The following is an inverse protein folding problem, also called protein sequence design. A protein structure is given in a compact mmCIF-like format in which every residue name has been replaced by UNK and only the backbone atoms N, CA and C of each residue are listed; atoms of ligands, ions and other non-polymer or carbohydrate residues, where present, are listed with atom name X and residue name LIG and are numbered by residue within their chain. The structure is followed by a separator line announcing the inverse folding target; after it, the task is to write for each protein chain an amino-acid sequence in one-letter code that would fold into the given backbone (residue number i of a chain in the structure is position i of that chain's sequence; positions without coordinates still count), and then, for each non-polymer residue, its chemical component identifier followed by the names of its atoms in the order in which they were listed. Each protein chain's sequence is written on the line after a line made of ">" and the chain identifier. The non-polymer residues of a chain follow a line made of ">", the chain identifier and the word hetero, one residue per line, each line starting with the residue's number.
data_IF_560628031205
#
_entry.id   IF_560628031205
#
_cell.length_a   1.000
_cell.length_b   1.000
_cell.length_c   1.000
_cell.angle_alpha   90.00
_cell.angle_beta   90.00
_cell.angle_gamma   90.00
#
_symmetry.space_group_name_H-M   'P 1'
#
loop_
_entity.id
_entity.type
_entity.pdbx_description
1 polymer ?
#
# COMPACT_ATOMS: atom_id res chain seq x y z
N UNK A 1 31.05 0.34 35.86
CA UNK A 1 29.78 -0.80 34.63
C UNK A 1 29.21 0.06 34.32
N UNK A 2 29.35 0.30 32.77
CA UNK A 2 28.54 1.08 32.12
C UNK A 2 26.81 1.20 32.80
N UNK A 3 26.16 2.32 32.51
CA UNK A 3 24.86 2.53 32.81
C UNK A 3 23.96 3.81 32.25
N UNK A 4 22.92 3.73 31.63
CA UNK A 4 22.08 4.75 31.14
C UNK A 4 21.18 5.19 31.98
N UNK A 5 20.79 6.56 31.85
CA UNK A 5 19.40 7.16 32.48
C UNK A 5 18.56 8.17 31.49
N UNK A 6 17.25 7.35 31.36
CA UNK A 6 16.58 8.31 30.50
C UNK A 6 15.87 9.33 31.52
N UNK A 7 15.65 10.73 31.33
CA UNK A 7 15.60 11.26 32.14
C UNK A 7 13.87 12.11 31.09
N UNK A 8 12.56 11.71 31.33
CA UNK A 8 11.36 11.65 30.51
C UNK A 8 10.99 13.42 31.10
N UNK A 9 10.22 14.11 30.25
CA UNK A 9 9.60 15.76 30.59
C UNK A 9 8.69 15.28 31.43
N UNK A 10 7.84 14.66 32.02
CA UNK A 10 6.74 14.25 32.71
C UNK A 10 7.44 14.05 34.41
N UNK A 11 8.75 14.10 34.47
CA UNK A 11 9.09 13.44 35.71
C UNK A 11 9.54 12.64 36.13
N UNK A 12 9.53 11.37 35.03
CA UNK A 12 10.25 10.06 35.63
C UNK A 12 11.35 9.78 35.13
N UNK A 13 12.49 9.23 36.05
CA UNK A 13 13.49 8.71 35.66
C UNK A 13 13.52 7.10 35.87
N UNK A 14 14.31 7.02 34.19
CA UNK A 14 14.25 4.99 33.91
C UNK A 14 15.62 4.89 33.57
N UNK A 15 16.53 3.55 34.49
CA UNK A 15 17.47 3.36 34.18
C UNK A 15 17.16 2.24 33.12
N UNK A 16 18.32 2.75 31.87
CA UNK A 16 18.16 1.72 30.34
C UNK A 16 19.41 0.61 30.74
N UNK A 17 19.41 -0.41 30.13
CA UNK A 17 20.39 -1.15 30.28
C UNK A 17 20.73 -1.21 28.90
N UNK A 18 22.29 -1.26 29.61
CA UNK A 18 23.29 -1.03 28.35
C UNK A 18 24.34 -1.92 28.20
N UNK A 19 24.87 -2.06 26.70
CA UNK A 19 26.23 -3.65 26.50
C UNK A 19 27.09 -2.83 26.20
N UNK A 20 28.63 -2.83 27.06
CA UNK A 20 29.37 -2.11 26.43
C UNK A 20 30.07 -2.43 24.93
N UNK A 21 30.42 -1.16 24.23
CA UNK A 21 30.63 -1.70 22.38
C UNK A 21 28.94 -1.08 22.12
N UNK A 22 27.96 -1.41 22.24
CA UNK A 22 26.90 -0.65 21.79
C UNK A 22 26.83 0.72 21.36
N UNK A 23 25.98 0.81 20.15
CA UNK A 23 26.34 2.33 19.71
C UNK A 23 24.88 3.22 20.43
N UNK A 24 24.96 4.22 20.98
CA UNK A 24 24.10 5.52 21.17
C UNK A 24 22.55 5.30 20.50
N UNK A 25 22.74 5.06 19.26
CA UNK A 25 21.62 4.81 18.30
C UNK A 25 20.70 3.51 18.30
N UNK A 26 21.80 2.68 18.54
CA UNK A 26 20.79 1.46 19.21
C UNK A 26 20.35 1.03 20.58
N UNK A 27 20.86 1.67 21.58
CA UNK A 27 20.47 1.84 22.88
C UNK A 27 18.84 2.44 23.04
N UNK A 28 19.16 3.18 21.74
CA UNK A 28 17.90 4.69 21.80
C UNK A 28 16.55 3.76 21.05
N UNK A 29 16.78 2.85 19.91
CA UNK A 29 16.14 2.45 19.22
C UNK A 29 14.88 1.43 19.83
N UNK A 30 16.51 0.37 20.84
CA UNK A 30 15.91 -0.61 21.38
C UNK A 30 15.00 -0.26 22.65
N UNK A 31 14.69 1.05 23.42
CA UNK A 31 14.13 1.39 24.18
C UNK A 31 13.11 2.17 23.39
N UNK A 32 12.96 2.44 22.17
CA UNK A 32 11.31 3.11 21.74
C UNK A 32 11.50 4.40 21.54
N UNK A 33 12.86 5.29 21.75
CA UNK A 33 13.34 6.26 22.13
C UNK A 33 13.82 6.82 20.89
N UNK A 34 12.90 8.22 20.49
CA UNK A 34 12.88 8.44 18.91
C UNK A 34 14.36 9.31 19.42
N UNK A 35 15.60 9.43 18.39
CA UNK A 35 16.43 10.28 18.59
C UNK A 35 16.38 11.54 18.72
N UNK A 36 15.74 12.50 17.68
CA UNK A 36 15.44 13.86 17.98
C UNK A 36 14.48 14.39 18.75
N UNK A 37 13.54 13.63 19.73
CA UNK A 37 13.45 13.84 21.21
C UNK A 37 14.31 13.67 22.23
N UNK A 38 15.56 13.86 22.27
CA UNK A 38 16.34 13.50 23.14
C UNK A 38 17.75 14.46 22.95
N UNK A 39 18.46 14.56 24.07
CA UNK A 39 19.82 15.07 23.70
C UNK A 39 20.36 14.24 24.81
N UNK A 40 21.34 13.28 24.43
CA UNK A 40 22.65 12.67 25.06
C UNK A 40 23.74 13.20 25.45
N UNK A 41 24.31 12.74 26.70
CA UNK A 41 25.50 13.19 27.08
C UNK A 41 26.55 11.89 27.47
N UNK A 42 27.95 11.52 27.32
CA UNK A 42 28.41 10.77 28.06
C UNK A 42 29.35 11.49 29.02
N UNK A 43 29.11 10.78 30.29
CA UNK A 43 30.37 11.17 31.04
C UNK A 43 30.07 12.83 31.37
N UNK A 44 29.04 13.28 31.21
CA UNK A 44 28.67 14.78 31.50
C UNK A 44 28.87 15.54 30.28
N UNK A 45 29.46 15.32 28.64
CA UNK A 45 29.76 15.59 27.86
C UNK A 45 28.79 15.64 26.58
N UNK A 46 27.63 16.34 26.24
CA UNK A 46 27.26 16.41 24.91
C UNK A 46 27.52 15.14 23.61
N UNK A 47 27.09 14.52 23.42
CA UNK A 47 27.54 13.53 22.26
C UNK A 47 26.42 13.53 20.78
N UNK A 48 26.92 13.37 20.00
CA UNK A 48 26.32 13.05 18.72
C UNK A 48 25.77 11.04 19.01
N UNK A 49 24.49 11.23 18.75
CA UNK A 49 24.06 9.81 18.94
C UNK A 49 24.38 8.80 17.47
N UNK A 50 25.21 9.28 16.49
CA UNK A 50 25.46 8.98 15.47
C UNK A 50 27.18 8.29 15.83
N UNK A 51 27.65 8.16 16.20
CA UNK A 51 29.22 7.81 16.25
C UNK A 51 29.49 7.35 17.44
N UNK A 52 28.90 7.55 18.95
CA UNK A 52 28.84 7.50 20.18
C UNK A 52 29.17 5.80 20.45
N UNK A 53 29.66 5.09 21.03
CA UNK A 53 29.53 3.88 21.05
C UNK A 53 29.69 3.59 22.96
N UNK A 54 29.31 3.40 23.55
CA UNK A 54 29.58 3.43 24.85
C UNK A 54 30.29 2.18 25.66
N UNK A 55 31.16 2.75 26.05
CA UNK A 55 32.58 2.17 26.64
C UNK A 55 32.29 1.94 28.15
N UNK A 56 32.70 0.65 28.64
CA UNK A 56 32.85 -0.31 29.84
C UNK A 56 32.41 0.42 31.25
N UNK A 57 32.69 1.57 30.74
CA UNK A 57 32.55 2.54 32.37
C UNK A 57 31.89 3.92 32.56
N UNK A 58 31.35 3.90 30.94
CA UNK A 58 30.58 5.30 30.34
C UNK A 58 29.01 5.07 31.65
N UNK A 59 28.90 6.69 31.70
CA UNK A 59 27.92 7.10 32.19
C UNK A 59 26.87 7.72 31.25
N UNK A 60 26.00 6.78 30.79
CA UNK A 60 25.48 7.81 29.69
C UNK A 60 23.58 8.75 30.12
N UNK A 61 23.81 10.09 29.95
CA UNK A 61 22.20 10.51 29.86
C UNK A 61 21.61 10.84 29.07
N UNK A 62 20.36 10.51 29.37
CA UNK A 62 19.32 10.88 27.74
C UNK A 62 18.88 11.71 28.24
N UNK A 63 17.73 12.72 27.80
CA UNK A 63 17.39 13.64 28.04
C UNK A 63 16.30 14.39 27.42
N UNK A 64 14.96 13.70 27.16
CA UNK A 64 13.99 14.48 26.46
C UNK A 64 14.08 15.86 26.51
N UNK A 65 13.41 16.64 25.35
CA UNK A 65 13.96 17.63 24.93
C UNK A 65 12.19 18.59 24.78
N UNK A 66 11.39 17.30 24.58
CA UNK A 66 9.97 17.55 24.10
C UNK A 66 9.24 17.19 24.82
N UNK A 67 7.91 17.84 26.03
CA UNK A 67 6.79 17.55 26.30
C UNK A 67 5.83 16.74 25.75
N UNK A 68 5.79 15.30 26.04
CA UNK A 68 4.93 14.46 25.72
C UNK A 68 5.37 13.35 26.56
N UNK A 69 4.20 12.43 26.91
CA UNK A 69 4.97 10.78 27.59
C UNK A 69 4.57 10.06 26.64
N UNK A 70 6.06 9.69 26.44
CA UNK A 70 6.82 8.53 25.36
C UNK A 70 5.75 6.96 26.08
N UNK A 71 5.37 6.81 27.18
CA UNK A 71 4.88 5.43 27.81
C UNK A 71 3.62 5.53 26.94
N UNK A 72 2.66 6.52 26.31
CA UNK A 72 1.79 6.07 25.61
C UNK A 72 1.88 5.15 24.17
N UNK A 73 3.14 5.65 23.68
CA UNK A 73 3.89 4.96 22.51
C UNK A 73 4.71 3.69 23.01
N UNK A 74 5.19 3.75 23.85
CA UNK A 74 6.41 2.10 24.59
C UNK A 74 5.31 1.04 25.04
N UNK A 75 4.53 2.31 26.11
CA UNK A 75 3.45 1.00 26.79
C UNK A 75 2.46 1.61 26.89
N UNK A 76 1.27 1.62 26.19
CA UNK A 76 0.38 1.49 25.98
C UNK A 76 -0.87 0.65 27.40
N UNK A 77 -1.85 1.65 27.83
CA UNK A 77 -2.70 0.77 28.12
C UNK A 77 -3.28 -0.66 27.27
N UNK A 78 -3.06 -1.84 27.77
CA UNK A 78 -4.14 -2.87 26.57
C UNK A 78 -4.96 -3.44 27.82
N UNK A 79 -5.29 -4.20 26.90
CA UNK A 79 -6.94 -5.05 27.14
C UNK A 79 -7.01 -6.29 26.09
N UNK A 80 -6.44 -7.46 26.52
CA UNK A 80 -6.03 -8.54 25.30
C UNK A 80 -7.47 -9.67 25.86
N UNK A 81 -7.96 -10.22 24.83
CA UNK A 81 -9.14 -11.21 24.93
C UNK A 81 -8.33 -12.26 24.21
N UNK A 82 -8.00 -13.52 25.26
CA UNK A 82 -7.34 -14.77 24.48
C UNK A 82 -8.21 -15.65 23.98
N UNK A 83 -7.20 -16.73 22.90
CA UNK A 83 -7.79 -17.47 22.38
C UNK A 83 -6.73 -18.47 22.51
N UNK A 84 -7.60 -20.04 22.45
CA UNK A 84 -6.67 -20.84 22.71
C UNK A 84 -5.92 -20.81 21.36
N UNK A 85 -4.36 -21.19 21.77
CA UNK A 85 -3.66 -21.51 20.22
C UNK A 85 -3.51 -20.76 19.57
N UNK A 86 -3.27 -19.15 19.87
CA UNK A 86 -3.62 -18.03 18.54
C UNK A 86 -2.78 -18.28 17.40
N UNK A 87 -3.34 -17.73 16.12
CA UNK A 87 -2.41 -17.59 14.97
C UNK A 87 -2.23 -16.27 14.68
N UNK A 88 -3.09 -15.71 15.09
CA UNK A 88 -2.72 -13.83 15.02
C UNK A 88 -3.31 -13.04 16.25
N UNK A 89 -3.27 -12.19 16.26
CA UNK A 89 -4.12 -10.73 17.07
C UNK A 89 -4.02 -9.80 16.66
N UNK A 90 -5.32 -9.28 16.21
CA UNK A 90 -5.74 -7.84 16.11
C UNK A 90 -5.66 -7.09 17.07
N UNK A 91 -5.09 -5.90 16.60
CA UNK A 91 -4.74 -4.35 17.65
C UNK A 91 -5.20 -3.40 17.09
N UNK A 92 -6.25 -2.47 17.85
CA UNK A 92 -6.48 -1.35 17.48
C UNK A 92 -7.03 -0.12 18.54
N UNK A 93 -6.18 0.71 18.63
CA UNK A 93 -5.68 1.73 19.73
C UNK A 93 -7.09 3.02 19.42
N UNK A 94 -7.83 2.86 20.48
CA UNK A 94 -8.77 3.71 20.95
C UNK A 94 -8.83 5.03 21.57
N UNK A 95 -8.83 5.73 21.38
CA UNK A 95 -9.07 7.40 21.96
C UNK A 95 -10.17 7.37 22.94
N UNK A 96 -10.59 7.67 23.76
CA UNK A 96 -11.39 7.55 25.01
C UNK A 96 -11.24 8.98 25.66
N UNK A 97 -11.67 10.09 25.35
CA UNK A 97 -12.07 10.97 26.02
C UNK A 97 -10.51 11.64 26.44
N UNK A 98 -9.44 11.33 25.12
CA UNK A 98 -8.21 11.93 25.77
C UNK A 98 -7.29 10.75 26.09
N UNK A 99 -7.56 9.63 26.53
CA UNK A 99 -6.76 8.01 26.93
C UNK A 99 -7.33 7.27 25.83
N UNK A 100 -6.03 6.78 25.57
CA UNK A 100 -5.71 5.87 24.87
C UNK A 100 -5.79 4.33 25.36
N UNK A 101 -6.46 3.75 24.60
CA UNK A 101 -6.24 2.30 25.28
C UNK A 101 -6.06 1.24 23.85
N UNK A 102 -4.95 0.30 23.80
CA UNK A 102 -4.64 -0.89 22.54
C UNK A 102 -5.89 -1.83 23.35
N UNK A 103 -6.49 -2.22 22.33
CA UNK A 103 -7.35 -3.41 22.79
C UNK A 103 -6.88 -4.21 21.55
N UNK A 104 -6.62 -5.47 22.11
CA UNK A 104 -6.48 -7.08 21.36
C UNK A 104 -7.23 -7.85 21.19
N UNK A 105 -7.27 -8.71 20.56
CA UNK A 105 -7.97 -10.17 20.41
C UNK A 105 -7.12 -10.75 19.73
N UNK A 106 -6.73 -12.02 20.26
CA UNK A 106 -6.03 -13.01 19.77
C UNK A 106 -6.90 -14.21 19.13
N UNK A 107 -6.58 -14.61 17.84
CA UNK A 107 -7.71 -15.70 17.02
C UNK A 107 -6.77 -16.79 17.16
N UNK A 108 -7.37 -17.77 17.32
CA UNK A 108 -6.78 -19.29 16.14
C UNK A 108 -7.48 -18.91 15.23
N UNK A 109 -6.85 -20.19 14.07
CA UNK A 109 -6.99 -20.52 12.74
C UNK A 109 -8.68 -19.93 12.30
N UNK A 110 -9.30 -20.78 13.15
CA UNK A 110 -10.49 -20.50 12.60
C UNK A 110 -11.21 -19.10 12.91
N UNK A 111 -10.88 -18.80 14.04
CA UNK A 111 -11.68 -17.57 14.47
C UNK A 111 -10.76 -16.42 13.42
N UNK A 112 -9.72 -16.47 13.00
CA UNK A 112 -9.02 -15.88 12.34
C UNK A 112 -9.69 -15.44 10.62
N UNK A 113 -9.79 -16.79 10.27
CA UNK A 113 -10.55 -16.87 8.78
C UNK A 113 -11.61 -15.97 9.17
N UNK A 114 -12.31 -16.16 10.06
CA UNK A 114 -13.86 -15.93 10.03
C UNK A 114 -13.82 -14.03 10.30
N UNK A 115 -12.54 -13.33 11.04
CA UNK A 115 -12.57 -12.20 11.22
C UNK A 115 -12.15 -11.80 10.01
N UNK A 116 -11.18 -12.11 8.74
CA UNK A 116 -10.96 -11.77 8.01
C UNK A 116 -12.12 -11.74 6.75
N UNK A 117 -13.08 -12.70 6.55
CA UNK A 117 -14.29 -12.79 5.66
C UNK A 117 -15.45 -11.62 6.31
N UNK A 118 -15.53 -11.70 7.88
CA UNK A 118 -16.22 -10.52 8.44
C UNK A 118 -15.78 -9.11 7.73
N UNK A 119 -14.45 -8.96 8.03
CA UNK A 119 -13.87 -7.48 7.93
C UNK A 119 -14.13 -7.39 6.53
N UNK A 120 -14.04 -8.03 5.60
CA UNK A 120 -14.10 -7.82 3.80
C UNK A 120 -15.41 -7.78 3.12
N UNK A 121 -16.61 -8.16 3.88
CA UNK A 121 -17.96 -8.49 3.89
C UNK A 121 -18.14 -6.88 4.39
N UNK A 122 -17.98 -7.00 5.76
CA UNK A 122 -18.26 -5.30 6.66
C UNK A 122 -17.50 -4.23 5.85
N UNK A 123 -16.54 -4.32 5.19
CA UNK A 123 -15.72 -3.33 4.62
C UNK A 123 -16.80 -2.87 2.83
N UNK A 124 -17.33 -3.89 2.21
CA UNK A 124 -17.89 -3.24 1.14
C UNK A 124 -19.37 -3.01 1.77
N UNK A 125 -20.19 -3.46 2.20
CA UNK A 125 -21.57 -3.53 2.88
C UNK A 125 -21.57 -2.10 3.47
N UNK A 126 -20.96 -1.63 4.41
CA UNK A 126 -21.33 -0.29 5.54
C UNK A 126 -20.06 0.44 4.49
N UNK A 127 -19.54 0.69 3.95
CA UNK A 127 -18.95 1.75 2.75
C UNK A 127 -19.98 1.60 1.32
N UNK A 128 -21.06 0.99 1.67
CA UNK A 128 -21.68 0.65 -0.26
C UNK A 128 -20.75 0.87 -1.27
N UNK A 129 -19.71 -0.05 -1.31
CA UNK A 129 -18.71 0.07 -2.36
C UNK A 129 -19.25 -0.32 -3.67
N UNK A 130 -19.98 -1.64 -3.49
CA UNK A 130 -21.14 -2.45 -4.47
C UNK A 130 -22.78 -2.41 -4.21
N UNK A 131 -23.02 -1.88 -5.42
CA UNK A 131 -24.84 -1.79 -5.64
C UNK A 131 -25.17 -3.07 -6.16
N UNK A 132 -26.55 -3.43 -5.61
CA UNK A 132 -27.03 -4.44 -6.28
C UNK A 132 -27.48 -4.36 -7.92
N UNK A 133 -27.02 -5.46 -8.69
CA UNK A 133 -27.25 -5.42 -9.73
C UNK A 133 -25.38 -4.37 -10.56
N UNK A 134 -24.99 -4.38 -10.10
CA UNK A 134 -23.37 -3.94 -10.39
C UNK A 134 -22.63 -4.50 -11.44
N UNK A 135 -22.31 -4.14 -12.35
CA UNK A 135 -21.41 -5.02 -13.16
C UNK A 135 -20.15 -4.62 -13.31
N UNK A 136 -18.93 -4.87 -12.90
CA UNK A 136 -17.62 -4.38 -12.11
C UNK A 136 -16.84 -4.92 -13.13
N UNK A 137 -15.81 -4.40 -13.28
CA UNK A 137 -14.15 -4.47 -13.71
C UNK A 137 -13.14 -4.75 -12.99
N UNK A 138 -12.26 -6.03 -13.53
CA UNK A 138 -11.39 -5.99 -11.95
C UNK A 138 -10.17 -6.21 -12.57
N UNK A 139 -8.85 -5.76 -12.64
CA UNK A 139 -7.32 -6.45 -12.96
C UNK A 139 -6.83 -7.25 -12.09
N UNK A 140 -6.82 -8.68 -12.67
CA UNK A 140 -5.71 -9.83 -11.90
C UNK A 140 -4.38 -9.67 -12.58
N UNK A 141 -3.47 -9.31 -11.74
CA UNK A 141 -2.17 -9.67 -11.69
C UNK A 141 -1.72 -10.99 -11.51
N UNK A 142 -2.62 -11.75 -10.73
CA UNK A 142 -2.29 -13.38 -10.42
C UNK A 142 -1.20 -12.88 -8.97
N UNK A 143 -0.95 -12.19 -8.69
CA UNK A 143 -0.16 -12.02 -7.35
C UNK A 143 -1.15 -12.30 -6.08
N UNK A 144 -0.54 -12.75 -5.24
CA UNK A 144 -1.24 -13.37 -3.87
C UNK A 144 -2.19 -12.47 -3.66
N UNK A 145 -2.27 -11.37 -3.78
CA UNK A 145 -3.37 -9.83 -3.22
C UNK A 145 -4.43 -10.42 -4.10
N UNK A 146 -4.13 -10.55 -5.24
CA UNK A 146 -5.36 -10.73 -6.43
C UNK A 146 -6.43 -12.09 -6.08
N UNK A 147 -5.13 -13.08 -6.02
CA UNK A 147 -6.18 -14.25 -5.45
C UNK A 147 -6.52 -14.54 -4.09
N UNK A 148 -6.10 -13.72 -2.90
CA UNK A 148 -7.02 -13.84 -1.80
C UNK A 148 -7.93 -13.14 -1.98
N UNK A 149 -7.98 -12.12 -2.53
CA UNK A 149 -9.46 -10.81 -3.06
C UNK A 149 -10.48 -12.15 -4.03
N UNK A 150 -9.58 -12.96 -4.93
CA UNK A 150 -11.02 -13.68 -5.38
C UNK A 150 -11.02 -14.76 -4.39
N UNK A 151 -10.24 -15.27 -3.84
CA UNK A 151 -10.84 -16.25 -2.58
C UNK A 151 -11.85 -16.06 -1.40
N UNK A 152 -11.69 -14.62 -1.33
CA UNK A 152 -12.50 -13.50 -0.11
C UNK A 152 -14.02 -13.70 -1.00
N UNK A 153 -14.08 -13.78 -2.28
CA UNK A 153 -15.18 -13.16 -2.95
C UNK A 153 -16.18 -14.56 -3.14
N UNK A 154 -14.95 -15.43 -3.11
CA UNK A 154 -15.82 -16.99 -3.24
C UNK A 154 -16.41 -17.47 -1.96
N UNK A 155 -15.48 -17.14 -0.91
CA UNK A 155 -16.28 -17.81 0.23
C UNK A 155 -17.12 -16.68 0.92
N UNK A 156 -17.05 -15.57 0.38
CA UNK A 156 -18.33 -14.63 1.02
C UNK A 156 -19.18 -14.21 0.27
N UNK A 157 -19.69 -14.99 -1.14
CA UNK A 157 -20.22 -13.60 -2.32
C UNK A 157 -21.89 -14.42 -1.89
N UNK A 158 -22.17 -15.22 -0.75
CA UNK A 158 -23.52 -14.68 -0.13
C UNK A 158 -23.85 -13.97 0.49
N UNK A 159 -23.25 -13.37 1.00
CA UNK A 159 -23.07 -12.02 1.78
C UNK A 159 -23.18 -11.15 1.25
N UNK A 160 -22.58 -10.91 0.09
CA UNK A 160 -22.58 -9.67 -0.69
C UNK A 160 -23.72 -9.20 -1.63
N UNK A 161 -24.08 -8.27 -1.44
CA UNK A 161 -24.61 -7.60 -2.48
C UNK A 161 -24.77 -8.49 -3.84
N UNK A 162 -25.85 -8.35 -5.01
CA UNK A 162 -25.98 -9.59 -6.10
C UNK A 162 -24.72 -8.37 -7.02
N UNK A 163 -23.82 -9.01 -7.67
CA UNK A 163 -23.07 -8.30 -8.84
C UNK A 163 -22.85 -9.15 -9.88
N UNK A 164 -22.44 -8.56 -10.89
CA UNK A 164 -21.50 -9.50 -11.85
C UNK A 164 -20.16 -9.00 -11.87
N UNK A 165 -19.21 -9.94 -12.54
CA UNK A 165 -17.16 -9.55 -12.33
C UNK A 165 -16.86 -10.06 -13.86
N UNK A 166 -16.17 -8.67 -14.42
CA UNK A 166 -14.94 -9.89 -15.56
C UNK A 166 -14.21 -9.06 -14.69
N UNK A 167 -12.78 -9.81 -15.12
CA UNK A 167 -11.45 -10.25 -14.82
C UNK A 167 -10.84 -9.40 -15.99
N UNK A 168 -9.70 -9.00 -16.59
CA UNK A 168 -9.02 -8.55 -17.13
C UNK A 168 -7.54 -9.11 -16.48
N UNK A 169 -6.56 -9.74 -17.58
CA UNK A 169 -4.78 -10.34 -16.92
C UNK A 169 -4.44 -10.16 -17.82
N UNK A 170 -3.41 -8.79 -17.85
CA UNK A 170 -2.42 -8.04 -18.57
C UNK A 170 -1.51 -9.42 -18.90
N UNK A 171 -1.24 -9.76 -20.20
CA UNK A 171 -0.08 -10.97 -20.52
C UNK A 171 0.87 -10.16 -21.31
N UNK A 172 0.66 -9.10 -21.76
CA UNK A 172 2.04 -8.46 -22.57
C UNK A 172 2.51 -7.72 -21.24
N UNK A 173 2.94 -8.09 -20.08
CA UNK A 173 3.85 -7.29 -19.25
C UNK A 173 5.11 -8.65 -18.60
N UNK A 174 6.28 -8.19 -18.05
CA UNK A 174 7.23 -8.83 -18.33
C UNK A 174 6.80 -9.29 -16.61
N UNK A 175 7.51 -10.40 -16.39
CA UNK A 175 7.11 -11.28 -15.40
C UNK A 175 5.67 -11.70 -15.27
N UNK A 176 5.26 -11.91 -16.46
CA UNK A 176 3.54 -12.80 -16.73
C UNK A 176 3.49 -14.24 -16.60
N UNK A 177 4.38 -14.64 -16.72
CA UNK A 177 4.85 -16.14 -16.92
C UNK A 177 4.94 -17.36 -15.85
N UNK A 178 4.67 -16.37 -14.44
CA UNK A 178 4.79 -17.40 -13.55
C UNK A 178 3.44 -18.44 -13.85
N UNK A 179 3.24 -20.02 -14.04
CA UNK A 179 2.75 -20.13 -14.87
C UNK A 179 0.80 -20.80 -13.60
N UNK A 180 1.85 -21.08 -12.19
CA UNK A 180 1.34 -21.16 -10.95
C UNK A 180 0.20 -20.36 -10.73
N UNK A 181 0.47 -19.00 -10.79
CA UNK A 181 0.00 -17.81 -10.20
C UNK A 181 -1.60 -17.53 -11.35
N UNK A 182 -0.93 -17.79 -12.82
CA UNK A 182 -1.86 -17.53 -13.42
C UNK A 182 -3.39 -18.42 -13.47
N UNK A 183 -2.53 -19.64 -13.72
CA UNK A 183 -3.76 -20.84 -13.92
C UNK A 183 -4.47 -21.05 -12.34
N UNK A 184 -3.90 -20.70 -11.14
CA UNK A 184 -4.85 -20.71 -10.18
C UNK A 184 -6.11 -19.36 -10.48
N UNK A 185 -5.29 -18.40 -10.77
CA UNK A 185 -6.41 -17.52 -10.78
C UNK A 185 -7.15 -17.22 -11.93
N UNK A 186 -7.14 -18.15 -13.12
CA UNK A 186 -8.31 -18.89 -13.74
C UNK A 186 -9.41 -19.68 -13.05
N UNK A 187 -8.34 -20.36 -12.72
CA UNK A 187 -9.50 -21.58 -12.02
C UNK A 187 -10.12 -21.05 -11.09
N UNK A 188 -9.74 -19.99 -10.11
CA UNK A 188 -10.56 -19.75 -9.14
C UNK A 188 -11.91 -18.69 -9.75
N UNK A 189 -11.33 -17.87 -11.03
CA UNK A 189 -12.53 -16.61 -11.96
C UNK A 189 -13.44 -18.31 -12.61
N UNK A 190 -13.09 -19.25 -12.83
CA UNK A 190 -14.00 -20.38 -13.38
C UNK A 190 -14.95 -20.54 -12.72
N UNK A 191 -14.37 -20.88 -11.53
CA UNK A 191 -15.04 -21.02 -10.17
C UNK A 191 -16.17 -20.03 -9.40
N UNK A 192 -15.79 -19.12 -9.89
CA UNK A 192 -16.86 -17.71 -9.36
C UNK A 192 -17.96 -17.63 -10.44
N UNK A 193 -17.85 -18.03 -11.87
CA UNK A 193 -18.23 -17.35 -12.95
C UNK A 193 -17.98 -16.22 -12.71
N UNK A 194 -16.40 -16.03 -13.16
CA UNK A 194 -16.00 -14.39 -13.49
C UNK A 194 -15.27 -14.75 -14.93
N UNK A 195 -15.50 -13.84 -15.95
CA UNK A 195 -15.31 -14.06 -17.40
C UNK A 195 -13.92 -13.43 -17.10
N UNK A 196 -13.13 -13.92 -17.63
CA UNK A 196 -11.46 -13.81 -17.97
C UNK A 196 -10.96 -13.26 -19.28
N UNK A 197 -10.72 -11.96 -19.50
CA UNK A 197 -10.54 -11.29 -20.61
C UNK A 197 -8.92 -10.99 -20.54
N UNK A 198 -7.96 -11.97 -21.67
CA UNK A 198 -6.58 -11.67 -21.75
C UNK A 198 -6.15 -10.12 -22.66
N UNK A 199 -5.54 -9.30 -22.29
CA UNK A 199 -4.74 -8.34 -22.45
C UNK A 199 -3.20 -8.32 -23.40
N UNK A 200 -2.90 -8.30 -24.48
CA UNK A 200 -1.90 -9.19 -25.15
C UNK A 200 -1.01 -7.67 -25.57
N UNK A 201 0.20 -8.06 -25.40
CA UNK A 201 1.52 -7.39 -25.79
C UNK A 201 1.24 -6.29 -26.72
N UNK A 202 0.62 -6.41 -27.91
CA UNK A 202 0.67 -5.83 -29.36
C UNK A 202 -0.85 -4.82 -29.24
N UNK A 203 -1.57 -5.21 -28.08
CA UNK A 203 -2.79 -3.95 -27.61
C UNK A 203 -2.25 -3.16 -26.75
N UNK A 204 -1.13 -3.41 -25.53
CA UNK A 204 -0.32 -2.47 -24.99
C UNK A 204 0.74 -1.44 -26.06
N UNK A 205 1.57 -2.25 -26.94
CA UNK A 205 2.14 -1.19 -27.97
C UNK A 205 0.90 -0.23 -28.58
N UNK A 206 -0.14 -0.85 -29.31
CA UNK A 206 -0.95 -0.27 -30.53
C UNK A 206 -1.64 0.76 -29.27
N UNK A 207 -2.09 1.07 -27.87
CA UNK A 207 -2.31 1.69 -27.32
C UNK A 207 -1.63 2.81 -26.87
N UNK A 208 -0.12 2.50 -26.68
CA UNK A 208 0.37 3.95 -26.04
C UNK A 208 1.36 4.44 -27.75
N UNK A 209 1.05 3.55 -28.65
CA UNK A 209 1.78 3.67 -30.01
C UNK A 209 3.24 3.82 -30.12
N UNK A 210 3.84 2.27 -29.31
CA UNK A 210 5.02 2.43 -29.23
C UNK A 210 5.69 1.95 -30.52
N UNK A 211 6.88 2.16 -30.76
CA UNK A 211 7.79 2.23 -32.05
C UNK A 211 7.88 -0.27 -32.12
N UNK A 212 7.98 0.13 -30.95
CA UNK A 212 8.36 -1.70 -30.50
C UNK A 212 7.09 -2.58 -29.42
N UNK A 213 7.68 -3.82 -29.30
CA UNK A 213 6.81 -4.39 -28.31
C UNK A 213 7.46 -3.83 -26.68
N UNK A 214 6.33 -3.78 -25.89
CA UNK A 214 6.20 -2.80 -24.33
C UNK A 214 7.41 -3.48 -23.77
N UNK A 215 7.24 -4.82 -23.38
CA UNK A 215 8.84 -5.98 -23.15
C UNK A 215 10.17 -4.59 -23.72
N UNK A 216 10.32 -4.66 -24.08
CA UNK A 216 11.70 -4.32 -25.17
C UNK A 216 12.11 -2.55 -24.30
N UNK A 217 10.82 -1.97 -24.24
CA UNK A 217 10.71 -0.88 -23.97
C UNK A 217 11.01 -1.17 -22.69
N UNK A 218 10.30 -1.87 -21.73
CA UNK A 218 10.84 -2.22 -20.15
C UNK A 218 11.75 -2.60 -19.74
N UNK A 219 12.65 -3.66 -20.33
CA UNK A 219 14.18 -3.68 -20.06
C UNK A 219 14.97 -2.45 -20.38
N UNK A 220 14.94 -1.30 -21.13
CA UNK A 220 15.92 -0.49 -21.21
C UNK A 220 15.51 0.29 -20.44
N UNK A 221 13.90 0.55 -19.81
CA UNK A 221 13.83 1.40 -18.84
C UNK A 221 14.35 0.96 -17.55
N UNK A 222 13.82 0.00 -17.38
CA UNK A 222 14.81 -1.08 -15.93
C UNK A 222 15.94 -1.13 -15.69
N UNK A 223 17.35 -0.74 -16.94
CA UNK A 223 18.29 -0.67 -16.74
C UNK A 223 18.95 0.09 -17.07
N UNK A 224 18.24 1.19 -17.21
CA UNK A 224 18.36 2.93 -17.46
C UNK A 224 18.50 3.65 -17.00
N UNK A 225 18.85 4.74 -16.32
CA UNK A 225 18.79 5.84 -15.26
C UNK A 225 17.37 6.41 -15.30
N UNK A 226 16.60 5.89 -15.82
CA UNK A 226 15.28 5.64 -15.96
C UNK A 226 14.16 4.71 -15.09
N UNK A 227 15.27 4.05 -14.44
CA UNK A 227 14.44 2.96 -13.76
C UNK A 227 13.55 3.26 -12.47
N UNK A 228 13.88 4.62 -11.82
CA UNK A 228 12.49 4.99 -10.87
C UNK A 228 10.76 5.28 -11.62
N UNK A 229 11.06 5.39 -12.92
CA UNK A 229 9.72 5.47 -13.83
C UNK A 229 8.98 4.29 -13.95
N UNK A 230 9.66 3.08 -13.75
CA UNK A 230 9.39 1.67 -13.98
C UNK A 230 8.07 1.29 -13.31
N UNK A 231 7.65 1.27 -11.89
CA UNK A 231 6.42 1.23 -11.47
C UNK A 231 5.48 2.24 -11.72
N UNK A 232 5.30 3.62 -11.70
CA UNK A 232 4.61 4.20 -12.63
C UNK A 232 4.01 4.00 -13.95
N UNK A 233 5.16 3.09 -14.61
CA UNK A 233 4.84 3.00 -16.38
C UNK A 233 3.49 1.64 -16.08
N UNK A 234 4.23 0.84 -15.09
CA UNK A 234 4.14 -0.79 -15.13
C UNK A 234 2.71 -0.34 -14.73
N UNK A 235 1.99 0.46 -13.43
CA UNK A 235 0.70 0.26 -12.95
C UNK A 235 0.01 1.49 -13.88
N UNK A 236 0.33 2.52 -14.42
CA UNK A 236 -0.19 2.86 -15.49
C UNK A 236 -0.82 2.23 -16.75
N UNK A 237 0.31 1.48 -17.38
CA UNK A 237 -0.27 0.34 -18.19
C UNK A 237 -0.48 -0.26 -18.23
N UNK A 238 -1.53 -1.08 -16.97
CA UNK A 238 -1.92 -2.36 -16.41
C UNK A 238 -3.42 -1.92 -16.03
N UNK A 239 -3.70 -0.24 -15.58
CA UNK A 239 -4.28 0.41 -15.21
C UNK A 239 -5.86 0.52 -16.29
N UNK A 240 -4.72 0.83 -17.38
CA UNK A 240 -5.23 1.55 -18.49
C UNK A 240 -5.68 0.45 -19.48
N UNK A 241 -5.02 -0.60 -19.53
CA UNK A 241 -5.48 -1.97 -20.32
C UNK A 241 -7.05 -2.30 -19.72
N UNK A 242 -7.26 -2.12 -18.24
CA UNK A 242 -8.30 -2.32 -17.80
C UNK A 242 -9.59 -1.52 -17.83
N UNK A 243 -9.18 -0.10 -18.14
CA UNK A 243 -10.23 0.58 -18.26
C UNK A 243 -10.64 0.53 -20.09
N UNK A 244 -9.81 -0.16 -20.55
CA UNK A 244 -10.06 -0.32 -22.09
C UNK A 244 -11.35 -1.15 -22.46
N UNK A 245 -10.79 -2.24 -21.76
CA UNK A 245 -11.82 -3.34 -21.74
C UNK A 245 -13.06 -3.09 -20.78
N UNK A 246 -12.63 -2.36 -19.57
CA UNK A 246 -14.55 -1.78 -19.16
C UNK A 246 -14.97 -0.75 -20.04
N UNK A 247 -14.31 0.25 -20.91
CA UNK A 247 -15.05 1.00 -21.65
C UNK A 247 -16.00 -0.33 -23.15
N UNK A 248 -14.79 -0.95 -23.26
CA UNK A 248 -15.75 -2.03 -24.54
C UNK A 248 -16.63 -2.59 -24.13
N UNK A 249 -16.93 -3.01 -22.64
CA UNK A 249 -18.17 -3.26 -21.68
C UNK A 249 -19.33 -2.73 -21.92
N UNK A 250 -19.16 -1.40 -21.56
CA UNK A 250 -19.87 -0.26 -21.12
C UNK A 250 -19.73 -0.21 -19.48
N UNK A 251 -18.87 -1.34 -18.95
CA UNK A 251 -18.55 -0.96 -17.42
C UNK A 251 -18.07 0.20 -16.84
N UNK A 252 -18.09 0.67 -15.75
CA UNK A 252 -17.90 2.20 -15.34
C UNK A 252 -17.92 2.00 -13.93
N UNK A 253 -17.35 0.78 -13.81
CA UNK A 253 -17.11 0.49 -11.80
C UNK A 253 -15.63 -0.65 -11.99
N UNK A 254 -14.94 -0.09 -11.36
CA UNK A 254 -13.35 -1.10 -11.11
C UNK A 254 -13.26 -1.40 -9.72
N UNK A 255 -13.48 -2.62 -9.52
CA UNK A 255 -12.60 -2.94 -8.80
C UNK A 255 -10.76 -3.16 -8.37
N UNK A 256 -10.18 -2.55 -7.28
CA UNK A 256 -8.70 -3.20 -7.08
C UNK A 256 -8.13 -4.04 -5.92
N UNK A 257 -7.42 -4.87 -5.80
CA UNK A 257 -7.42 -5.20 -4.71
C UNK A 257 -6.21 -5.11 -3.78
N UNK A 258 -6.21 -3.41 -3.72
CA UNK A 258 -5.58 -3.12 -3.04
C UNK A 258 -5.60 -3.21 -1.43
N UNK A 259 -5.05 -3.56 -0.83
CA UNK A 259 -4.65 -3.73 0.99
C UNK A 259 -4.50 -2.42 1.78
N UNK A 260 -4.93 -2.64 2.54
CA UNK A 260 -4.59 -1.34 4.03
C UNK A 260 -3.18 -0.74 3.57
N UNK A 261 -2.20 -1.48 3.66
CA UNK A 261 -0.84 -1.03 3.69
C UNK A 261 -0.77 -0.45 2.29
N UNK A 262 -1.05 -0.86 0.96
CA UNK A 262 -1.04 0.28 0.02
C UNK A 262 -1.25 1.25 -0.05
N UNK A 263 -2.70 1.49 0.51
CA UNK A 263 -3.57 2.39 0.42
C UNK A 263 -2.42 3.77 1.23
N UNK A 264 -2.24 3.28 2.54
CA UNK A 264 -1.36 3.95 3.63
C UNK A 264 -0.57 4.43 3.14
N UNK A 265 0.62 3.27 2.37
CA UNK A 265 1.75 4.15 1.90
C UNK A 265 1.68 5.00 1.11
N UNK A 266 0.10 4.47 -0.03
CA UNK A 266 -0.06 5.76 -1.06
C UNK A 266 -0.24 7.46 0.25
N UNK A 267 -0.89 7.35 0.98
CA UNK A 267 -1.02 8.43 1.55
C UNK A 267 -0.06 9.15 2.29
N UNK A 268 1.21 8.23 2.62
CA UNK A 268 2.41 8.77 3.33
C UNK A 268 2.86 9.64 1.82
N UNK A 269 3.10 8.71 0.47
CA UNK A 269 3.66 9.36 -0.43
C UNK A 269 2.82 10.63 -1.11
N UNK A 270 1.47 10.74 -0.82
CA UNK A 270 1.14 12.25 -0.99
C UNK A 270 1.40 12.98 -0.07
N UNK A 271 1.01 12.92 1.30
CA UNK A 271 1.95 14.15 2.34
C UNK A 271 3.23 14.15 2.15
N UNK A 272 4.38 13.63 1.42
CA UNK A 272 5.26 14.14 1.03
C UNK A 272 5.66 14.62 -0.19
N UNK A 273 4.87 14.30 -1.37
CA UNK A 273 4.85 14.63 -2.61
C UNK A 273 4.27 15.90 -2.81
N UNK A 274 2.83 16.22 -1.82
CA UNK A 274 1.85 17.23 -2.61
C UNK A 274 0.88 16.94 -3.62
N UNK A 275 0.81 16.03 -4.18
CA UNK A 275 0.19 15.24 -5.29
C UNK A 275 -1.10 14.75 -4.75
N UNK A 276 -2.24 15.31 -5.29
CA UNK A 276 -3.32 15.13 -5.43
C UNK A 276 -4.00 13.74 -5.40
N UNK A 277 -4.84 12.88 -4.35
CA UNK A 277 -5.45 11.34 -4.66
C UNK A 277 -6.65 11.69 -4.01
N UNK A 278 -7.28 10.43 -4.67
CA UNK A 278 -8.92 10.90 -4.63
C UNK A 278 -9.25 9.97 -3.41
N UNK A 279 -10.48 9.86 -3.19
CA UNK A 279 -10.93 8.91 -1.61
C UNK A 279 -10.96 7.55 -1.34
N UNK A 280 -10.80 7.20 -0.63
CA UNK A 280 -10.87 5.85 -0.18
C UNK A 280 -12.06 5.61 1.35
N UNK A 281 -12.57 4.61 0.50
CA UNK A 281 -12.55 2.89 -0.26
C UNK A 281 -13.19 3.37 -1.85
N UNK A 282 -13.46 4.35 -2.07
CA UNK A 282 -14.49 4.67 -3.13
C UNK A 282 -14.04 6.33 -4.05
N UNK A 283 -13.44 6.12 -5.05
CA UNK A 283 -13.14 7.28 -6.33
C UNK A 283 -13.28 7.42 -7.49
N UNK A 284 -13.73 8.63 -8.17
CA UNK A 284 -13.92 8.86 -9.20
C UNK A 284 -12.87 9.37 -9.98
N UNK A 285 -12.44 8.84 -11.25
CA UNK A 285 -11.38 9.56 -11.83
C UNK A 285 -11.97 9.23 -13.56
N UNK A 286 -12.10 10.43 -13.74
CA UNK A 286 -12.81 10.63 -15.66
C UNK A 286 -14.08 9.66 -15.52
N UNK A 287 -14.49 8.63 -16.46
CA UNK A 287 -15.83 8.01 -16.72
C UNK A 287 -15.56 6.92 -15.22
N UNK A 288 -14.99 6.68 -14.44
CA UNK A 288 -14.61 5.36 -13.87
C UNK A 288 -14.70 5.82 -12.71
N UNK A 289 -15.39 4.50 -12.07
CA UNK A 289 -15.38 4.37 -10.36
C UNK A 289 -14.19 3.24 -10.04
N UNK A 290 -13.27 3.94 -8.97
CA UNK A 290 -12.90 2.59 -8.65
C UNK A 290 -13.09 2.71 -6.84
N UNK A 291 -12.80 1.03 -6.95
CA UNK A 291 -13.34 0.67 -5.08
C UNK A 291 -12.77 0.15 -4.78
N UNK A 292 -11.79 -0.06 -3.73
CA UNK A 292 -10.59 -1.06 -3.01
C UNK A 292 -11.24 -1.74 -2.18
N UNK A 293 -11.59 -2.51 -2.74
CA UNK A 293 -12.55 -3.99 -1.58
C UNK A 293 -12.15 -4.46 -0.18
N UNK A 294 -10.56 -4.27 0.13
CA UNK A 294 -9.36 -5.05 1.12
C UNK A 294 -9.18 -3.60 1.49
N UNK A 295 -9.69 -2.68 1.84
CA UNK A 295 -8.84 -1.30 2.12
C UNK A 295 -8.99 -1.42 3.78
N UNK A 296 -9.35 -2.30 4.80
CA UNK A 296 -9.07 -2.12 6.22
C UNK A 296 -8.64 -4.05 6.32
N UNK A 297 -7.71 -4.42 5.26
CA UNK A 297 -7.16 -6.14 5.49
C UNK A 297 -5.93 -5.70 5.08
N UNK A 298 -4.78 -6.00 5.93
CA UNK A 298 -3.56 -5.41 5.72
C UNK A 298 -2.68 -6.65 5.04
N UNK A 299 -1.77 -6.32 4.25
CA UNK A 299 -1.32 -7.35 3.68
C UNK A 299 -0.35 -9.09 4.32
N UNK A 300 -0.25 -8.13 5.56
CA UNK A 300 -0.40 -9.47 6.57
C UNK A 300 -1.42 -10.08 7.07
N UNK A 301 -2.69 -9.98 6.97
CA UNK A 301 -3.65 -10.73 7.22
C UNK A 301 -3.91 -11.35 5.54
N UNK A 302 -4.29 -10.83 4.56
CA UNK A 302 -4.15 -11.41 3.52
C UNK A 302 -3.23 -12.86 2.97
N UNK A 303 -2.11 -12.45 3.44
CA UNK A 303 -1.15 -13.46 3.63
C UNK A 303 -1.38 -14.86 4.53
N UNK A 304 -1.30 -14.50 5.22
CA UNK A 304 -1.63 -15.51 6.52
C UNK A 304 -2.78 -16.16 6.14
N UNK A 305 -4.13 -15.73 5.57
CA UNK A 305 -5.97 -15.73 5.32
C UNK A 305 -5.42 -16.75 4.16
N UNK A 306 -4.98 -17.06 2.89
CA UNK A 306 -4.54 -17.22 1.77
C UNK A 306 -4.04 -18.89 2.64
N UNK A 307 -2.73 -18.48 3.02
CA UNK A 307 -2.07 -20.05 4.27
C UNK A 307 -2.98 -20.56 4.87
N UNK A 308 -3.98 -20.26 5.03
CA UNK A 308 -5.03 -21.14 5.76
C UNK A 308 -6.05 -22.22 5.12
N UNK A 309 -6.75 -20.93 3.88
CA UNK A 309 -8.06 -21.68 3.21
C UNK A 309 -7.42 -22.18 2.00
N UNK A 310 -6.58 -21.45 1.32
CA UNK A 310 -5.66 -22.21 0.00
C UNK A 310 -4.52 -22.00 0.24
N UNK A 311 -3.38 -23.10 0.34
CA UNK A 311 -1.82 -22.98 0.85
C UNK A 311 -1.19 -23.06 -0.58
N UNK A 312 -1.87 -23.45 -1.59
CA UNK A 312 -1.33 -24.44 -2.43
C UNK A 312 -1.28 -22.90 -3.39
N UNK A 313 -1.94 -21.76 -3.48
CA UNK A 313 -2.19 -20.86 -3.47
C UNK A 313 -1.45 -19.42 -3.38
N UNK A 314 -0.72 -19.76 -2.04
CA UNK A 314 0.08 -18.68 -1.57
C UNK A 314 1.35 -18.85 -2.01
N UNK A 315 2.03 -19.45 -2.98
CA UNK A 315 2.97 -19.41 -4.02
C UNK A 315 3.86 -18.24 -4.73
N UNK A 316 4.89 -17.42 -4.31
CA UNK A 316 4.73 -16.73 -5.07
C UNK A 316 6.30 -16.37 -5.09
N UNK A 317 6.74 -16.47 -6.40
CA UNK A 317 7.92 -16.30 -6.68
C UNK A 317 9.12 -14.87 -5.83
N UNK A 318 10.60 -15.23 -5.58
CA UNK A 318 10.74 -13.75 -5.79
C UNK A 318 10.37 -12.36 -6.65
N UNK A 319 10.46 -10.88 -6.11
CA UNK A 319 10.51 -9.93 -6.90
C UNK A 319 10.79 -10.00 -7.95
N UNK A 320 10.50 -10.18 -9.01
CA UNK A 320 11.19 -10.01 -10.52
C UNK A 320 11.34 -8.20 -10.74
N UNK A 321 12.35 -7.84 -11.63
CA UNK A 321 13.03 -6.84 -11.87
C UNK A 321 12.55 -5.55 -12.40
N UNK A 322 10.56 -5.84 -12.66
CA UNK A 322 9.77 -5.06 -13.02
C UNK A 322 8.94 -4.59 -11.68
N UNK A 323 9.11 -5.69 -10.52
CA UNK A 323 8.00 -5.23 -9.78
C UNK A 323 9.00 -4.54 -8.42
N UNK A 324 10.40 -4.48 -8.81
CA UNK A 324 11.37 -3.37 -7.87
C UNK A 324 10.82 -2.14 -8.05
N UNK A 325 10.19 -1.26 -7.05
CA UNK A 325 10.28 0.28 -7.09
C UNK A 325 11.48 0.71 -6.66
N UNK A 326 11.46 2.11 -7.18
CA UNK A 326 12.67 3.10 -6.35
C UNK A 326 12.13 3.12 -4.62
N UNK A 327 13.24 2.98 -4.15
CA UNK A 327 14.13 3.63 -2.25
C UNK A 327 12.88 4.31 -1.95
N UNK A 328 12.16 5.61 -2.59
CA UNK A 328 11.22 6.08 -1.82
C UNK A 328 10.16 5.21 -1.33
N UNK A 329 9.50 3.84 -2.43
CA UNK A 329 8.57 3.41 -2.22
C UNK A 329 8.88 2.58 -0.79
N UNK A 330 9.77 1.91 -1.20
CA UNK A 330 9.98 1.02 0.14
C UNK A 330 10.37 1.88 1.55
N UNK A 331 10.90 3.28 1.41
CA UNK A 331 10.42 3.86 2.81
C UNK A 331 9.12 4.31 2.92
N UNK A 332 8.05 4.24 2.21
CA UNK A 332 7.00 4.50 2.55
C UNK A 332 6.06 3.81 3.13
N UNK A 333 6.36 2.08 2.54
CA UNK A 333 5.97 1.34 3.43
C UNK A 333 6.50 0.66 4.57
N UNK A 334 7.87 1.19 4.96
CA UNK A 334 8.31 1.03 5.80
C UNK A 334 7.90 2.01 6.88
N UNK A 335 7.70 3.05 6.19
CA UNK A 335 7.16 4.47 7.41
C UNK A 335 5.01 3.65 7.74
N UNK A 336 4.62 3.29 6.80
CA UNK A 336 3.33 2.19 6.55
C UNK A 336 3.34 1.34 8.00
N UNK A 337 4.34 0.38 7.45
CA UNK A 337 4.30 -0.63 9.01
C UNK A 337 4.61 -0.09 10.17
N UNK A 338 5.27 0.75 10.22
CA UNK A 338 6.02 1.62 11.65
C UNK A 338 4.55 2.57 12.09
N UNK A 339 3.72 3.35 11.12
CA UNK A 339 2.46 3.54 11.73
C UNK A 339 1.36 2.37 12.14
N UNK A 340 0.94 1.56 11.69
CA UNK A 340 0.46 0.38 11.77
C UNK A 340 1.10 -0.02 13.72
N UNK A 341 2.19 -0.29 13.91
CA UNK A 341 2.69 -0.57 14.81
C UNK A 341 2.58 0.45 16.40
N UNK A 342 2.82 1.69 15.81
CA UNK A 342 2.48 2.50 16.90
C UNK A 342 1.20 3.12 16.99
N UNK A 343 0.76 2.73 16.15
CA UNK A 343 -0.91 3.16 16.31
C UNK A 343 -1.72 1.98 15.60
N UNK A 344 -1.93 0.64 15.86
CA UNK A 344 -2.62 0.06 15.86
C UNK A 344 -4.06 0.61 15.20
N UNK A 345 -4.32 -0.32 13.74
CA UNK A 345 -5.70 0.32 13.28
C UNK A 345 -5.92 1.94 12.76
N UNK A 346 -4.37 2.56 12.89
CA UNK A 346 -4.54 3.79 12.28
C UNK A 346 -5.19 3.87 10.98
N UNK A 347 -5.61 2.77 10.03
CA UNK A 347 -6.14 3.07 8.57
C UNK A 347 -7.73 3.77 9.10
N UNK A 348 -8.71 2.60 10.25
CA UNK A 348 -9.49 3.59 10.50
C UNK A 348 -9.89 5.35 11.09
N UNK A 349 -8.79 5.75 11.18
CA UNK A 349 -9.16 6.98 11.25
C UNK A 349 -8.22 8.24 9.99
N UNK A 350 -7.65 7.42 9.28
CA UNK A 350 -6.44 8.20 8.21
C UNK A 350 -7.68 7.73 6.62
N UNK A 351 -8.75 7.05 6.81
CA UNK A 351 -9.52 6.87 5.32
C UNK A 351 -10.41 7.62 5.98
N UNK A 352 -11.30 8.13 6.78
CA UNK A 352 -12.34 9.02 7.34
C UNK A 352 -11.85 10.22 7.22
N UNK A 353 -10.59 10.67 7.64
CA UNK A 353 -10.08 11.74 7.94
C UNK A 353 -9.72 12.15 6.23
N UNK A 354 -9.16 11.69 5.54
CA UNK A 354 -8.71 11.90 4.16
C UNK A 354 -10.13 12.29 3.29
N UNK A 355 -11.01 11.19 3.40
CA UNK A 355 -12.47 11.64 2.88
C UNK A 355 -13.13 12.99 3.02
N UNK A 356 -13.25 13.08 4.44
CA UNK A 356 -12.91 14.40 4.83
C UNK A 356 -12.85 15.83 4.39
N UNK A 357 -11.27 15.77 4.69
CA UNK A 357 -10.57 16.61 3.87
C UNK A 357 -11.09 17.15 2.48
N UNK A 358 -11.05 16.15 1.65
CA UNK A 358 -11.33 15.98 0.16
C UNK A 358 -12.83 16.58 -0.52
N UNK A 359 -13.58 16.09 0.88
CA UNK A 359 -14.91 16.98 0.66
C UNK A 359 -14.95 18.31 0.60
N UNK A 360 -14.08 18.79 1.53
CA UNK A 360 -14.02 20.72 1.69
C UNK A 360 -12.62 21.38 0.69
N UNK A 361 -12.06 20.34 0.11
CA UNK A 361 -11.12 20.54 -1.33
C UNK A 361 -11.59 21.10 -2.29
N UNK A 362 -11.21 22.07 -3.25
CA UNK A 362 -11.53 22.37 -4.42
C UNK A 362 -11.35 20.98 -5.17
N UNK A 363 -12.48 20.19 -6.27
CA UNK A 363 -12.02 18.95 -6.82
C UNK A 363 -11.33 19.09 -8.01
N UNK A 364 -10.04 17.61 -7.74
CA UNK A 364 -8.91 17.82 -8.51
C UNK A 364 -9.32 17.79 -10.24
N UNK A 365 -8.23 19.02 -11.13
CA UNK A 365 -8.27 18.99 -11.97
C UNK A 365 -8.09 17.87 -12.95
N UNK A 366 -8.62 17.34 -13.73
CA UNK A 366 -8.67 16.24 -14.60
C UNK A 366 -8.57 16.35 -16.25
N UNK A 367 -7.76 15.67 -17.01
CA UNK A 367 -8.00 15.81 -18.73
C UNK A 367 -7.40 14.33 -19.18
N UNK A 368 -8.22 14.41 -20.44
CA UNK A 368 -7.86 12.87 -21.24
C UNK A 368 -6.80 12.58 -21.69
N UNK A 369 -5.58 11.92 -21.78
CA UNK A 369 -4.17 11.81 -22.24
C UNK A 369 -5.22 11.57 -24.05
N UNK A 370 -4.79 12.34 -24.68
CA UNK A 370 -4.65 12.28 -26.30
C UNK A 370 -3.67 10.97 -27.19
N UNK A 371 -3.26 10.37 -26.21
CA UNK A 371 -2.01 9.28 -26.86
C UNK A 371 -3.26 8.27 -26.27
N UNK A 372 -3.10 7.67 -25.09
CA UNK A 372 -3.80 6.33 -24.41
C UNK A 372 -5.49 6.52 -24.67
N UNK A 373 -5.71 7.73 -24.01
CA UNK A 373 -7.46 8.01 -23.92
C UNK A 373 -7.33 7.79 -22.40
N UNK A 374 -6.19 7.55 -21.87
CA UNK A 374 -6.08 7.62 -19.87
C UNK A 374 -6.83 9.23 -19.08
N UNK A 375 -8.15 9.01 -18.67
CA UNK A 375 -8.44 9.67 -17.43
C UNK A 375 -6.85 10.29 -16.62
N UNK A 376 -6.42 11.23 -16.80
CA UNK A 376 -5.19 11.72 -15.66
C UNK A 376 -5.20 13.18 -14.64
N UNK A 377 -5.06 12.96 -13.72
CA UNK A 377 -5.18 13.74 -12.36
C UNK A 377 -4.08 15.01 -13.08
N UNK A 378 -4.51 16.58 -12.89
CA UNK A 378 -3.20 17.61 -13.30
C UNK A 378 -2.76 17.52 -11.98
N UNK A 379 -1.05 17.12 -11.68
CA UNK A 379 -0.75 17.63 -10.51
C UNK A 379 0.65 18.86 -10.31
N UNK A 380 0.30 19.51 -9.64
CA UNK A 380 1.18 20.60 -9.29
C UNK A 380 2.58 20.47 -9.39
N UNK A 381 3.52 20.76 -10.10
CA UNK A 381 4.85 20.43 -10.10
C UNK A 381 4.83 19.99 -11.18
N UNK A 382 4.07 19.06 -12.26
CA UNK A 382 4.01 18.29 -13.39
C UNK A 382 4.02 18.90 -14.60
N UNK A 383 5.02 19.04 -15.23
CA UNK A 383 4.80 20.17 -16.56
C UNK A 383 4.92 18.92 -17.56
N UNK A 384 3.89 18.71 -18.04
CA UNK A 384 3.14 17.52 -19.34
C UNK A 384 2.97 18.51 -20.46
N UNK A 385 2.98 18.13 -21.60
CA UNK A 385 2.39 19.13 -22.50
C UNK A 385 0.89 18.86 -22.27
N UNK A 386 -0.21 19.61 -22.77
CA UNK A 386 -1.72 19.88 -22.84
C UNK A 386 -1.98 18.57 -23.44
N UNK A 387 -2.84 17.91 -22.28
CA UNK A 387 -3.57 16.65 -23.09
C UNK A 387 -2.94 15.29 -23.13
N UNK A 388 -1.51 15.30 -22.37
CA UNK A 388 -0.51 13.93 -22.49
C UNK A 388 -0.53 13.68 -21.05
N UNK A 389 -0.49 12.28 -20.50
CA UNK A 389 -0.58 11.88 -19.24
C UNK A 389 0.88 11.55 -18.68
N UNK A 390 1.55 11.47 -17.76
CA UNK A 390 3.07 11.34 -17.35
C UNK A 390 3.89 10.05 -18.28
N UNK A 391 3.00 8.98 -18.59
CA UNK A 391 3.56 8.36 -19.46
C UNK A 391 3.93 7.88 -20.72
N UNK A 392 2.55 8.29 -21.43
CA UNK A 392 2.85 8.77 -22.87
C UNK A 392 4.13 10.33 -22.88
N UNK A 393 4.06 11.03 -22.31
CA UNK A 393 4.93 12.62 -22.29
C UNK A 393 6.20 11.71 -22.13
N UNK A 394 6.44 10.55 -21.19
CA UNK A 394 7.61 9.85 -20.82
C UNK A 394 8.45 9.20 -21.93
N UNK A 395 7.10 8.12 -22.47
CA UNK A 395 7.66 7.69 -23.95
C UNK A 395 7.69 8.32 -25.00
N UNK A 396 7.17 9.16 -25.53
CA UNK A 396 7.67 10.69 -26.49
C UNK A 396 8.62 11.29 -26.54
N UNK A 397 9.07 11.51 -25.01
CA UNK A 397 10.78 12.53 -24.89
C UNK A 397 11.69 10.94 -24.73
N UNK A 398 11.40 10.28 -24.59
CA UNK A 398 12.50 9.10 -24.56
C UNK A 398 12.32 8.71 -26.11
N UNK A 399 11.84 8.76 -27.19
CA UNK A 399 11.75 8.08 -28.59
C UNK A 399 11.40 7.13 -28.48
N UNK A 400 10.39 6.58 -27.54
CA UNK A 400 9.65 5.15 -27.48
C UNK A 400 8.72 4.57 -29.03
N UNK A 401 7.66 5.95 -29.15
CA UNK A 401 6.62 5.94 -29.61
C UNK A 401 7.29 6.21 -31.26
N UNK A 402 6.18 5.44 -32.61
CA UNK A 402 6.14 5.75 -33.58
C UNK A 402 6.05 7.38 -33.83
N UNK A 403 7.00 7.59 -34.69
CA UNK A 403 7.13 9.20 -35.16
C UNK A 403 6.18 9.87 -35.40
N UNK A 404 4.98 10.66 -34.97
CA UNK A 404 3.99 11.21 -35.50
C UNK A 404 3.98 12.66 -35.35
N UNK A 405 4.07 13.42 -35.66
CA UNK A 405 4.57 14.76 -36.28
C UNK A 405 3.88 15.71 -34.84
N UNK A 406 2.31 15.19 -34.60
CA UNK A 406 1.49 16.05 -33.36
C UNK A 406 1.81 15.97 -32.51
N UNK A 407 3.16 14.71 -31.85
CA UNK A 407 3.35 15.32 -30.33
C UNK A 407 4.79 15.70 -29.83
N UNK A 408 5.58 16.95 -31.32
CA UNK A 408 6.28 17.32 -31.16
C UNK A 408 6.34 19.18 -31.50
N UNK A 409 5.34 20.02 -30.18
CA UNK A 409 5.58 20.95 -30.12
C UNK A 409 5.28 21.41 -28.26
#
# INVERSE_FOLDING_TARGET
>A
MAHATFHDKIGNVQGLDVRPGQTLRALLQANGIPRNAVLTSVNGAVVTEEIGVIGPDDHVEIRQVRHYDLEITRQPPRRIFSAPAPVYTKSVMFDERGKLEVRSEQLDAFGFVEYVERTFVESITSAGLIEPGAEIMTGLSGGRDSVAFLKLLERTRAQLPAFTMVATTVTGTPDWEEPATFHAAQLACEGLGIDQVLVTADEIQATFNLDRPYIDVMNEVVTGESAMFNMVIAHHTLRRMVEIEAERRGVTTIALGFNADDLVASMVTWFTTGFRMGPIPKRRVGPFTYLFPLFHITKKELTLYLDLVAPELNQQGAPGRFTTGPAERSLAYAITDHLFDLWPGVDYYLFPALDNVQRSMMPAAEDECAVCGAAFLLQEGVDNPVAICDVCSFFARHKYTVRDSRFIR
#
